data_IF_995627215553
#
_entry.id   IF_995627215553
#
_cell.length_a   1.000
_cell.length_b   1.000
_cell.length_c   1.000
_cell.angle_alpha   90.00
_cell.angle_beta   90.00
_cell.angle_gamma   90.00
#
_symmetry.space_group_name_H-M   'P 1'
#
loop_
_entity.id
_entity.type
_entity.pdbx_description
1 polymer ?
#
# COMPACT_ATOMS: atom_id res chain seq x y z
N UNK A 1 -29.57 -73.15 12.24
CA UNK A 1 -29.11 -72.46 10.86
C UNK A 1 -30.15 -71.37 11.07
N UNK A 2 -29.61 -70.18 11.94
CA UNK A 2 -29.74 -68.49 12.01
C UNK A 2 -28.91 -67.75 11.27
N UNK A 3 -30.13 -67.32 10.76
CA UNK A 3 -29.38 -66.37 10.02
C UNK A 3 -29.85 -64.54 10.62
N UNK A 4 -28.37 -63.92 10.27
CA UNK A 4 -28.54 -62.74 11.00
C UNK A 4 -28.55 -61.59 9.96
N UNK A 5 -29.70 -60.90 10.01
CA UNK A 5 -29.77 -59.38 9.77
C UNK A 5 -29.19 -57.94 9.62
N UNK A 6 -28.36 -57.76 8.62
CA UNK A 6 -27.60 -56.73 9.22
C UNK A 6 -28.51 -55.53 8.61
N UNK A 7 -28.56 -54.67 9.13
CA UNK A 7 -29.49 -53.60 9.46
C UNK A 7 -28.30 -52.21 8.70
N UNK A 8 -28.71 -51.72 7.26
CA UNK A 8 -27.73 -50.73 7.01
C UNK A 8 -28.26 -49.13 7.65
N UNK A 9 -27.31 -48.67 8.30
CA UNK A 9 -28.25 -47.38 8.45
C UNK A 9 -27.85 -46.17 7.33
N UNK A 10 -28.57 -45.81 6.76
CA UNK A 10 -28.24 -44.77 5.73
C UNK A 10 -28.26 -43.64 6.60
N UNK A 11 -27.26 -42.56 6.98
CA UNK A 11 -27.19 -41.33 6.95
C UNK A 11 -27.29 -39.97 6.09
N UNK A 12 -28.41 -39.90 6.03
CA UNK A 12 -28.79 -38.71 4.77
C UNK A 12 -28.30 -37.80 5.81
N UNK A 13 -27.46 -37.02 4.96
CA UNK A 13 -26.68 -35.72 5.41
C UNK A 13 -27.43 -34.50 4.81
N UNK A 14 -28.40 -34.19 5.80
CA UNK A 14 -29.55 -32.74 5.63
C UNK A 14 -28.38 -31.83 4.88
N UNK A 15 -28.05 -30.96 3.94
CA UNK A 15 -27.39 -30.03 3.71
C UNK A 15 -28.72 -28.73 3.88
N UNK A 16 -28.52 -28.39 4.66
CA UNK A 16 -29.90 -26.94 5.35
C UNK A 16 -29.04 -26.10 4.33
N UNK A 17 -29.50 -25.45 2.87
CA UNK A 17 -29.51 -24.73 2.31
C UNK A 17 -30.47 -23.27 3.03
N UNK A 18 -29.32 -22.83 3.20
CA UNK A 18 -29.99 -20.97 4.13
C UNK A 18 -30.27 -20.40 2.64
N UNK A 19 -31.38 -20.35 2.64
CA UNK A 19 -31.84 -19.23 1.41
C UNK A 19 -31.76 -17.52 2.20
N UNK A 20 -30.90 -17.19 1.07
CA UNK A 20 -30.81 -15.39 1.81
C UNK A 20 -31.86 -15.14 1.28
N UNK A 21 -32.88 -14.91 1.52
CA UNK A 21 -33.84 -13.88 1.71
C UNK A 21 -33.48 -12.81 1.16
N UNK A 22 -32.63 -12.33 0.05
CA UNK A 22 -32.61 -11.26 -0.47
C UNK A 22 -33.83 -10.13 -0.09
N UNK A 23 -34.33 -9.19 0.60
CA UNK A 23 -35.24 -8.47 0.72
C UNK A 23 -35.08 -7.61 -0.68
N UNK A 24 -35.49 -7.77 -1.70
CA UNK A 24 -35.65 -7.00 -2.88
C UNK A 24 -37.05 -6.85 -2.38
N UNK A 25 -37.35 -5.41 -2.30
CA UNK A 25 -38.65 -4.41 -2.02
C UNK A 25 -38.77 -4.39 -3.62
N UNK A 26 -40.11 -4.68 -4.17
CA UNK A 26 -40.88 -4.36 -4.84
C UNK A 26 -40.02 -2.74 -5.62
N UNK A 27 -39.38 -3.06 -6.64
CA UNK A 27 -39.15 -1.74 -6.89
C UNK A 27 -40.10 -1.18 -8.00
N UNK A 28 -40.59 0.18 -7.98
CA UNK A 28 -42.03 0.54 -8.61
C UNK A 28 -41.45 1.52 -9.68
N UNK A 29 -41.51 1.05 -11.18
CA UNK A 29 -40.83 2.26 -12.19
C UNK A 29 -41.17 3.30 -11.74
N UNK A 30 -40.25 4.80 -12.29
CA UNK A 30 -40.45 6.04 -11.72
C UNK A 30 -40.19 6.71 -10.12
N UNK A 31 -40.03 5.45 -9.12
CA UNK A 31 -39.90 6.03 -7.44
C UNK A 31 -38.53 5.95 -7.49
N UNK A 32 -37.93 6.48 -6.49
CA UNK A 32 -36.77 5.86 -5.52
C UNK A 32 -37.01 4.68 -4.75
N UNK A 33 -36.33 3.68 -4.57
CA UNK A 33 -36.39 3.20 -3.62
C UNK A 33 -34.99 2.75 -3.28
N UNK A 34 -34.94 2.79 -1.38
CA UNK A 34 -33.30 2.35 -0.92
C UNK A 34 -32.88 0.85 -1.48
N UNK A 35 -31.67 0.97 -2.33
CA UNK A 35 -30.60 -0.26 -2.41
C UNK A 35 -30.00 -0.89 -1.36
N UNK A 36 -29.50 -1.81 -1.13
CA UNK A 36 -28.27 -2.11 -0.62
C UNK A 36 -27.15 -3.25 -1.56
N UNK A 37 -25.94 -2.58 -1.74
CA UNK A 37 -25.03 -3.27 -2.17
C UNK A 37 -24.47 -4.17 -1.55
N UNK A 38 -24.62 -5.45 -1.83
CA UNK A 38 -23.45 -6.55 -0.65
C UNK A 38 -22.50 -7.45 -1.94
N UNK A 39 -21.39 -6.84 -1.81
CA UNK A 39 -20.49 -7.58 -3.17
C UNK A 39 -19.14 -7.89 -2.46
N UNK A 40 -18.71 -8.77 -2.74
CA UNK A 40 -17.21 -8.71 -2.70
C UNK A 40 -15.94 -8.20 -4.18
N UNK A 41 -15.26 -7.79 -3.95
CA UNK A 41 -14.09 -7.67 -4.40
C UNK A 41 -13.12 -8.14 -4.88
N UNK A 42 -12.68 -9.30 -5.58
CA UNK A 42 -11.01 -9.82 -5.55
C UNK A 42 -10.30 -9.15 -6.02
N UNK A 43 -8.93 -9.09 -5.17
CA UNK A 43 -7.60 -8.48 -5.50
C UNK A 43 -6.77 -9.14 -5.92
N UNK A 44 -6.24 -9.13 -7.29
CA UNK A 44 -5.09 -10.23 -7.64
C UNK A 44 -3.88 -8.83 -7.73
N UNK A 45 -2.68 -9.50 -7.39
CA UNK A 45 -1.66 -8.38 -7.68
C UNK A 45 -0.48 -9.03 -7.62
N UNK A 46 0.43 -9.26 -8.19
CA UNK A 46 2.10 -9.88 -8.48
C UNK A 46 3.27 -9.05 -7.37
N UNK A 47 3.53 -9.26 -6.75
CA UNK A 47 4.22 -8.48 -6.07
C UNK A 47 5.85 -9.09 -5.87
N UNK A 48 7.12 -7.96 -5.61
CA UNK A 48 8.36 -8.85 -5.25
C UNK A 48 8.22 -8.61 -3.55
N UNK A 49 8.46 -9.69 -2.79
CA UNK A 49 8.96 -9.52 -1.34
C UNK A 49 10.25 -9.91 -1.02
N UNK A 50 10.94 -9.22 -0.19
CA UNK A 50 12.23 -9.13 0.68
C UNK A 50 12.38 -9.43 1.59
N UNK A 51 12.82 -10.44 1.88
CA UNK A 51 13.21 -10.68 3.65
C UNK A 51 14.45 -10.50 4.13
N UNK A 52 14.71 -9.49 5.27
CA UNK A 52 15.85 -9.33 5.54
C UNK A 52 16.73 -10.98 6.09
N UNK A 53 18.04 -10.59 5.88
CA UNK A 53 19.28 -12.25 6.15
C UNK A 53 18.58 -12.81 7.14
N UNK A 54 18.60 -11.63 8.26
CA UNK A 54 18.45 -12.64 9.51
C UNK A 54 16.65 -12.61 10.12
N UNK A 55 16.01 -12.24 9.21
CA UNK A 55 14.57 -13.10 9.06
C UNK A 55 13.93 -13.38 10.50
N UNK A 56 14.74 -14.96 10.08
CA UNK A 56 14.05 -15.57 11.39
C UNK A 56 14.52 -15.48 13.24
N UNK A 57 15.73 -14.21 12.93
CA UNK A 57 16.20 -13.95 14.85
C UNK A 57 15.16 -12.84 15.16
N UNK A 58 14.28 -12.37 14.89
CA UNK A 58 13.07 -11.17 14.98
C UNK A 58 12.27 -11.89 15.09
N UNK A 59 10.76 -11.18 15.86
CA UNK A 59 9.61 -11.87 16.44
C UNK A 59 8.62 -10.70 15.03
N UNK A 60 9.34 -10.00 14.86
CA UNK A 60 8.46 -9.04 13.93
C UNK A 60 9.32 -7.79 13.10
N UNK A 61 9.43 -7.18 11.92
CA UNK A 61 10.06 -6.60 11.38
C UNK A 61 9.24 -5.52 10.78
N UNK A 62 10.12 -4.27 10.89
CA UNK A 62 9.48 -2.77 9.82
C UNK A 62 8.94 -3.66 8.19
N UNK A 63 7.96 -3.31 8.27
CA UNK A 63 7.84 -3.74 6.39
C UNK A 63 7.56 -1.53 5.46
N UNK A 64 8.23 -1.94 4.55
CA UNK A 64 8.32 -1.06 3.50
C UNK A 64 7.83 -1.20 2.09
N UNK A 65 6.14 -0.83 2.17
CA UNK A 65 5.70 -0.85 0.41
C UNK A 65 6.86 0.64 -0.81
N UNK A 66 7.09 -0.43 -1.44
CA UNK A 66 7.55 0.62 -2.48
C UNK A 66 6.54 0.38 -3.79
N UNK A 67 6.24 1.45 -4.41
CA UNK A 67 5.52 2.01 -5.65
C UNK A 67 6.12 2.35 -6.59
N UNK A 68 6.31 1.55 -7.65
CA UNK A 68 7.25 2.11 -8.91
C UNK A 68 6.43 3.60 -10.04
N UNK A 69 7.15 4.20 -10.60
CA UNK A 69 6.62 4.74 -11.53
C UNK A 69 5.69 3.96 -12.48
N UNK A 70 4.78 4.71 -13.09
CA UNK A 70 4.18 4.57 -14.89
C UNK A 70 5.15 3.71 -16.03
N UNK A 71 6.23 4.02 -15.69
CA UNK A 71 7.58 2.90 -16.54
C UNK A 71 7.79 1.65 -16.47
N UNK A 72 7.54 0.96 -15.52
CA UNK A 72 7.59 -0.37 -14.80
C UNK A 72 5.99 -0.98 -14.64
N UNK A 73 4.72 0.05 -15.59
CA UNK A 73 3.85 -1.00 -15.44
C UNK A 73 4.09 -2.41 -16.07
N UNK A 74 2.58 -3.69 -15.77
CA UNK A 74 2.71 -4.64 -16.80
C UNK A 74 2.31 -5.61 -15.83
N UNK A 75 3.38 -6.62 -16.17
CA UNK A 75 3.13 -7.98 -15.83
C UNK A 75 4.55 -9.03 -15.91
N UNK A 76 5.86 -8.16 -16.13
CA UNK A 76 6.87 -8.37 -16.15
C UNK A 76 7.78 -7.82 -14.51
N UNK A 77 7.65 -9.17 -13.45
CA UNK A 77 7.91 -8.49 -12.28
C UNK A 77 9.55 -7.99 -12.16
N UNK A 78 10.42 -8.28 -13.64
CA UNK A 78 11.96 -7.28 -13.40
C UNK A 78 11.86 -6.08 -13.99
N UNK A 79 10.54 -5.35 -14.29
CA UNK A 79 10.82 -4.08 -14.52
C UNK A 79 10.72 -3.48 -13.18
N UNK A 80 10.18 -4.06 -11.85
CA UNK A 80 9.78 -3.50 -10.95
C UNK A 80 11.36 -3.13 -10.18
N UNK A 81 12.29 -4.21 -10.20
CA UNK A 81 13.97 -3.81 -9.86
C UNK A 81 14.98 -2.70 -10.63
N UNK A 82 14.29 -1.92 -11.54
CA UNK A 82 14.50 -1.13 -12.47
C UNK A 82 15.07 0.17 -11.36
N UNK A 83 14.32 0.33 -10.66
CA UNK A 83 14.50 1.56 -9.35
C UNK A 83 14.42 1.44 -8.18
N UNK A 84 14.37 2.07 -7.11
CA UNK A 84 14.59 2.01 -5.70
C UNK A 84 15.13 1.31 -4.72
N UNK A 85 14.21 1.07 -3.77
CA UNK A 85 14.65 -0.77 -2.54
C UNK A 85 15.12 -1.66 -3.37
N UNK A 86 14.07 -2.34 -4.57
CA UNK A 86 13.64 -3.28 -5.02
C UNK A 86 15.21 -3.56 -5.96
N UNK A 87 15.73 -2.37 -6.79
CA UNK A 87 16.73 -2.36 -7.49
C UNK A 87 18.14 -1.95 -6.44
N UNK A 88 18.16 -1.79 -5.42
CA UNK A 88 19.34 -2.10 -4.76
C UNK A 88 19.50 -3.46 -4.15
N UNK A 89 18.46 -4.14 -3.70
CA UNK A 89 17.98 -5.43 -2.99
C UNK A 89 18.74 -6.17 -4.27
N UNK A 90 18.49 -6.12 -5.94
CA UNK A 90 18.81 -6.76 -6.68
C UNK A 90 20.18 -7.07 -6.35
N UNK A 91 21.10 -6.04 -6.03
CA UNK A 91 22.53 -5.40 -6.48
C UNK A 91 23.00 -5.67 -5.42
N UNK A 92 22.38 -6.31 -4.28
CA UNK A 92 22.72 -7.23 -2.74
C UNK A 92 22.85 -6.35 -1.66
N UNK A 93 22.06 -4.91 -1.76
CA UNK A 93 22.15 -4.51 -0.40
C UNK A 93 21.23 -4.82 0.47
N UNK A 94 21.59 -5.26 1.50
CA UNK A 94 20.62 -5.47 2.86
C UNK A 94 19.56 -4.86 3.40
N UNK A 95 18.40 -4.96 3.61
CA UNK A 95 17.95 -3.86 4.21
C UNK A 95 17.01 -4.44 5.40
N UNK A 96 16.87 -3.80 6.61
CA UNK A 96 16.73 -3.86 7.89
C UNK A 96 15.21 -4.09 7.93
N UNK A 97 14.37 -4.32 6.71
CA UNK A 97 12.98 -4.09 6.04
C UNK A 97 12.46 -5.24 5.76
N UNK A 98 11.04 -6.10 6.00
CA UNK A 98 10.79 -6.81 4.89
C UNK A 98 10.47 -5.40 4.07
N UNK A 99 10.88 -5.69 2.40
CA UNK A 99 10.71 -4.74 1.50
C UNK A 99 8.84 -5.44 0.56
N UNK A 100 8.40 -4.78 0.07
CA UNK A 100 7.40 -5.52 -0.17
C UNK A 100 6.82 -4.04 -1.73
N UNK A 101 7.24 -4.73 -3.24
CA UNK A 101 7.16 -3.84 -4.21
C UNK A 101 6.25 -5.05 -5.13
N UNK A 102 4.94 -4.26 -5.07
CA UNK A 102 3.72 -4.77 -6.12
C UNK A 102 4.50 -4.10 -7.58
N UNK A 103 3.64 -5.30 -8.93
CA UNK A 103 3.72 -4.57 -9.85
C UNK A 103 1.94 -3.57 -10.69
N UNK A 104 1.87 -2.52 -10.76
CA UNK A 104 0.60 -2.15 -11.22
C UNK A 104 0.60 -2.82 -13.06
N UNK A 105 -0.76 -3.61 -12.98
CA UNK A 105 -1.15 -3.28 -14.37
C UNK A 105 -0.96 -2.31 -15.41
N UNK A 106 -0.58 -2.59 -16.49
CA UNK A 106 -0.67 -1.88 -17.97
C UNK A 106 -1.90 -1.04 -18.40
N UNK A 107 -2.04 0.16 -18.04
CA UNK A 107 -2.74 1.10 -18.14
C UNK A 107 -3.50 1.53 -17.05
N UNK A 108 -2.70 0.78 -15.74
CA UNK A 108 -3.65 1.62 -15.01
C UNK A 108 -2.88 2.16 -13.66
N UNK A 109 -3.74 2.85 -12.65
CA UNK A 109 -2.64 2.65 -11.56
C UNK A 109 -3.33 2.84 -9.97
N UNK A 110 -2.26 2.90 -8.79
CA UNK A 110 -1.99 2.69 -7.73
C UNK A 110 -3.51 2.45 -7.46
N UNK A 111 -4.23 1.89 -7.09
CA UNK A 111 -5.53 1.97 -6.12
C UNK A 111 -5.29 1.67 -4.50
N UNK A 112 -5.56 2.71 -3.72
CA UNK A 112 -5.17 2.61 -2.28
C UNK A 112 -5.95 0.96 -1.62
N UNK A 113 -7.10 0.71 -2.10
CA UNK A 113 -7.83 -0.08 -1.55
C UNK A 113 -6.94 -1.70 -1.76
N UNK A 114 -6.91 -1.70 -3.48
CA UNK A 114 -5.99 -2.61 -3.33
C UNK A 114 -4.79 -2.89 -2.52
N UNK A 115 -4.06 -1.91 -2.63
CA UNK A 115 -2.43 -1.64 -1.82
C UNK A 115 -2.70 -2.14 0.04
N UNK A 116 -3.73 -1.46 0.55
CA UNK A 116 -4.24 -1.56 2.12
C UNK A 116 -4.58 -3.42 1.76
N UNK A 117 -5.11 -3.87 1.05
CA UNK A 117 -5.52 -5.38 0.68
C UNK A 117 -3.54 -6.10 0.93
N UNK A 118 -3.24 -5.61 -0.21
CA UNK A 118 -1.86 -5.99 -0.32
C UNK A 118 -1.34 -5.86 1.33
N UNK A 119 -0.70 -5.06 2.15
CA UNK A 119 -0.95 -4.76 3.08
C UNK A 119 -1.14 -5.55 4.51
N UNK A 120 -2.33 -5.87 4.53
CA UNK A 120 -2.95 -6.54 5.19
C UNK A 120 -2.58 -7.84 5.27
N UNK A 121 -2.93 -8.91 3.73
CA UNK A 121 -2.18 -9.58 3.70
C UNK A 121 -0.73 -10.18 3.87
N UNK A 122 0.23 -9.42 3.82
CA UNK A 122 1.41 -9.17 4.21
C UNK A 122 1.90 -9.51 5.52
N UNK A 123 1.25 -8.20 6.19
CA UNK A 123 1.14 -8.26 7.84
C UNK A 123 0.93 -9.84 8.95
N UNK A 124 -0.64 -10.31 8.04
CA UNK A 124 -0.90 -11.24 8.24
C UNK A 124 -0.17 -12.86 8.37
N UNK A 125 0.55 -12.83 7.07
CA UNK A 125 1.55 -13.80 6.41
C UNK A 125 2.73 -13.99 6.87
N UNK A 126 3.39 -12.87 7.27
CA UNK A 126 4.92 -12.47 7.70
C UNK A 126 4.98 -11.62 8.97
N UNK A 127 6.24 -12.08 9.71
CA UNK A 127 6.37 -11.49 10.69
C UNK A 127 6.75 -9.42 10.56
N UNK A 128 5.13 -9.03 10.31
CA UNK A 128 5.39 -7.80 10.49
C UNK A 128 5.03 -7.25 11.44
N UNK A 129 5.86 -5.78 12.15
CA UNK A 129 5.81 -5.13 13.23
C UNK A 129 4.21 -3.78 12.35
N UNK A 130 3.32 -4.18 13.39
CA UNK A 130 1.99 -3.51 12.99
C UNK A 130 1.90 -1.79 13.16
N UNK A 131 3.27 -1.81 13.80
CA UNK A 131 3.52 -0.66 14.08
C UNK A 131 4.39 0.53 13.19
N UNK A 132 5.18 -0.61 12.55
CA UNK A 132 6.41 0.13 11.76
C UNK A 132 5.93 -0.19 10.11
N UNK A 133 5.18 0.56 9.59
CA UNK A 133 4.96 0.14 8.33
C UNK A 133 4.60 1.38 7.38
N UNK A 134 5.73 1.43 6.61
CA UNK A 134 6.00 2.07 6.32
C UNK A 134 6.00 2.57 4.37
N UNK A 135 5.54 3.89 3.67
CA UNK A 135 5.02 3.55 2.08
C UNK A 135 6.40 4.51 1.56
N UNK A 136 6.69 4.14 0.66
CA UNK A 136 7.46 5.15 -0.63
C UNK A 136 7.06 4.82 -1.95
N UNK A 137 7.36 5.86 -2.64
CA UNK A 137 7.05 5.39 -4.23
C UNK A 137 7.80 6.53 -5.15
N UNK A 138 7.67 6.34 -6.73
CA UNK A 138 8.33 7.10 -7.30
C UNK A 138 7.24 7.71 -8.47
N UNK A 139 7.42 8.94 -8.77
CA UNK A 139 6.37 9.16 -10.18
C UNK A 139 5.09 8.97 -9.55
N UNK A 140 3.93 8.01 -10.53
CA UNK A 140 2.97 7.26 -10.38
C UNK A 140 3.14 7.14 -8.90
N UNK A 141 3.94 6.17 -8.70
CA UNK A 141 4.03 5.35 -7.18
C UNK A 141 4.18 6.81 -6.00
N UNK A 142 4.36 7.79 -6.54
CA UNK A 142 4.68 8.81 -5.65
C UNK A 142 3.28 9.38 -5.01
N UNK A 143 2.54 9.23 -6.06
CA UNK A 143 0.68 9.80 -5.98
C UNK A 143 0.48 8.63 -5.58
N UNK A 144 0.31 7.60 -5.68
CA UNK A 144 -0.10 6.05 -4.77
C UNK A 144 0.49 5.90 -3.19
N UNK A 145 1.77 7.17 -3.20
CA UNK A 145 2.42 6.99 -1.65
C UNK A 145 1.07 7.86 -1.02
N UNK A 146 1.15 8.99 -1.59
CA UNK A 146 -0.06 10.06 -1.16
C UNK A 146 -1.53 9.71 -1.56
N UNK A 147 -1.80 9.15 -2.32
CA UNK A 147 -3.39 8.46 -2.04
C UNK A 147 -3.58 7.26 -1.01
N UNK A 148 -2.32 6.51 -0.56
CA UNK A 148 -2.42 5.45 0.71
C UNK A 148 -2.69 6.18 1.80
N UNK A 149 -2.04 7.29 2.30
CA UNK A 149 -2.03 8.26 3.04
C UNK A 149 -3.18 8.71 3.53
N UNK A 150 -4.00 8.99 2.38
CA UNK A 150 -5.43 9.56 2.61
C UNK A 150 -6.47 8.73 3.00
N UNK A 151 -5.82 7.41 2.22
CA UNK A 151 -7.02 6.07 2.40
C UNK A 151 -6.96 5.15 3.71
N UNK A 152 -5.93 5.03 4.24
CA UNK A 152 -5.72 4.54 5.29
C UNK A 152 -4.36 4.68 5.87
N UNK A 153 -4.56 6.28 6.54
CA UNK A 153 -3.54 6.51 7.62
C UNK A 153 -2.89 5.97 8.50
N UNK A 154 -4.25 5.46 9.15
CA UNK A 154 -4.00 4.58 10.97
C UNK A 154 -3.39 3.01 10.55
N UNK A 155 -2.90 2.45 9.14
CA UNK A 155 -1.90 1.87 8.59
C UNK A 155 -0.79 2.05 9.07
N UNK A 156 -0.31 3.39 8.69
CA UNK A 156 1.11 3.68 8.32
C UNK A 156 1.61 4.57 9.69
N UNK A 157 3.11 3.92 9.77
CA UNK A 157 3.90 4.87 10.39
C UNK A 157 4.65 6.08 9.91
N UNK A 158 5.00 5.91 8.94
CA UNK A 158 5.15 7.23 7.84
C UNK A 158 5.12 6.70 6.76
N UNK A 159 5.52 7.75 5.46
CA UNK A 159 5.59 7.99 4.06
C UNK A 159 7.05 8.88 3.60
N UNK A 160 7.01 8.20 2.47
CA UNK A 160 7.97 8.71 1.56
C UNK A 160 8.27 9.10 0.40
N UNK A 161 7.17 10.09 -0.05
CA UNK A 161 6.78 9.93 -1.80
C UNK A 161 7.92 11.03 -2.09
N UNK A 162 8.17 10.73 -3.40
CA UNK A 162 9.48 10.82 -4.53
C UNK A 162 8.57 11.32 -5.66
N UNK A 163 8.89 12.71 -6.08
CA UNK A 163 8.75 13.34 -7.50
C UNK A 163 6.87 12.76 -8.04
N UNK A 164 5.87 13.09 -6.65
CA UNK A 164 4.74 13.04 -6.87
C UNK A 164 3.88 14.19 -6.35
N UNK A 165 2.35 13.91 -6.14
CA UNK A 165 1.54 15.08 -5.72
C UNK A 165 0.45 14.18 -5.26
N UNK A 166 -0.47 14.26 -4.47
CA UNK A 166 -1.69 14.32 -3.98
C UNK A 166 -3.23 15.18 -3.83
N UNK A 167 -3.71 15.42 -3.30
CA UNK A 167 -5.32 16.01 -2.68
C UNK A 167 -4.99 16.66 -2.03
N UNK A 168 -4.58 17.57 -1.66
CA UNK A 168 -4.54 18.80 -0.56
C UNK A 168 -5.30 18.35 0.53
N UNK A 169 -6.94 18.51 -0.55
CA UNK A 169 -8.21 18.35 0.30
C UNK A 169 -7.93 17.34 1.35
N UNK A 170 -7.67 16.03 1.37
CA UNK A 170 -6.94 15.09 1.91
C UNK A 170 -6.44 15.26 2.96
N UNK A 171 -5.22 16.41 3.23
CA UNK A 171 -4.02 16.55 4.45
C UNK A 171 -4.56 16.73 5.60
N UNK A 172 -5.93 16.51 6.07
CA UNK A 172 -6.12 16.63 7.46
C UNK A 172 -6.85 15.49 7.72
N UNK A 173 -6.90 14.33 7.13
CA UNK A 173 -7.22 12.99 7.58
C UNK A 173 -5.18 12.55 7.75
N UNK A 174 -4.84 13.16 7.26
CA UNK A 174 -3.48 12.36 7.76
C UNK A 174 -2.05 13.00 8.09
N UNK A 175 -2.53 14.49 8.74
CA UNK A 175 -1.98 15.73 8.75
C UNK A 175 -1.14 15.24 10.17
N UNK A 176 -1.12 13.78 10.85
CA UNK A 176 -0.46 13.36 12.23
C UNK A 176 0.63 12.32 11.21
N UNK A 177 0.54 11.97 10.73
CA UNK A 177 1.51 11.08 9.81
C UNK A 177 2.59 11.65 9.49
N UNK A 178 3.79 11.00 9.90
CA UNK A 178 5.23 11.41 9.66
C UNK A 178 5.67 11.30 7.88
N UNK A 179 5.63 12.75 7.30
CA UNK A 179 5.68 12.72 6.03
C UNK A 179 7.30 13.44 5.69
N UNK A 180 7.96 12.53 4.68
CA UNK A 180 9.30 13.59 3.90
C UNK A 180 9.26 13.37 2.87
N UNK A 181 9.14 14.02 2.19
CA UNK A 181 8.89 14.07 0.45
C UNK A 181 9.79 14.84 -0.38
N UNK A 182 10.47 14.48 -1.92
CA UNK A 182 11.71 14.27 -2.20
C UNK A 182 11.30 15.07 -3.59
N UNK A 183 11.62 16.25 -4.42
CA UNK A 183 11.59 16.44 -5.50
C UNK A 183 12.49 17.11 -6.17
N UNK A 184 12.69 16.99 -7.76
CA UNK A 184 13.45 17.73 -8.25
C UNK A 184 13.39 18.99 -8.59
N UNK A 185 14.12 20.41 -8.37
CA UNK A 185 13.64 21.62 -8.99
C UNK A 185 12.92 21.55 -10.42
N UNK A 186 14.18 20.94 -11.07
CA UNK A 186 14.20 20.46 -12.40
C UNK A 186 13.21 20.02 -13.16
N UNK A 187 12.04 19.35 -12.24
CA UNK A 187 11.52 17.81 -12.85
C UNK A 187 10.02 18.94 -13.96
N UNK A 188 10.05 18.57 -15.35
CA UNK A 188 9.00 18.83 -16.33
C UNK A 188 8.03 17.97 -16.02
N UNK A 189 8.12 16.35 -15.78
CA UNK A 189 7.65 15.36 -15.53
C UNK A 189 6.18 15.95 -14.82
N UNK A 190 6.54 15.92 -13.44
CA UNK A 190 5.90 15.95 -12.20
C UNK A 190 6.46 17.88 -11.77
N UNK A 191 5.76 18.77 -12.14
CA UNK A 191 5.91 20.10 -11.60
C UNK A 191 6.42 19.91 -9.81
N UNK A 192 6.71 20.29 -9.41
CA UNK A 192 8.07 20.62 -7.82
C UNK A 192 6.80 21.07 -7.43
N UNK A 193 5.55 21.88 -7.74
CA UNK A 193 4.16 22.46 -7.03
C UNK A 193 3.86 21.76 -6.58
N UNK A 194 3.78 20.24 -7.13
CA UNK A 194 2.56 19.13 -6.55
C UNK A 194 2.71 18.47 -5.14
N UNK A 195 4.20 18.29 -5.44
CA UNK A 195 4.76 18.25 -3.77
C UNK A 195 4.30 19.69 -2.67
N UNK A 196 4.82 20.68 -3.06
CA UNK A 196 4.85 21.51 -2.10
C UNK A 196 3.69 21.86 -1.97
N UNK A 197 2.41 22.03 -2.71
CA UNK A 197 1.22 21.63 -2.86
C UNK A 197 0.66 20.79 -1.17
N UNK A 198 1.23 19.75 -1.09
CA UNK A 198 0.92 18.32 -0.39
C UNK A 198 1.33 19.25 1.04
N UNK A 199 2.78 19.45 0.57
CA UNK A 199 3.43 19.98 1.85
C UNK A 199 3.28 21.01 2.53
N UNK A 200 2.31 22.01 1.99
CA UNK A 200 1.40 23.58 2.48
C UNK A 200 0.15 22.88 3.03
N UNK A 201 -0.81 21.98 2.46
CA UNK A 201 -1.88 21.38 3.33
C UNK A 201 -1.70 20.81 4.09
N UNK A 202 -0.66 20.30 4.59
CA UNK A 202 0.05 19.27 5.82
C UNK A 202 0.38 20.27 6.81
N UNK A 203 0.83 21.21 6.74
CA UNK A 203 1.19 22.47 7.94
C UNK A 203 0.36 22.85 7.85
N UNK A 204 -0.58 23.20 6.89
CA UNK A 204 -1.90 23.90 7.61
C UNK A 204 -2.79 23.51 8.48
N UNK A 205 -2.91 22.22 8.03
CA UNK A 205 -3.72 20.83 9.05
C UNK A 205 -3.24 20.73 10.30
N UNK A 206 -1.97 21.48 10.56
CA UNK A 206 -1.56 21.33 11.97
C UNK A 206 -0.52 19.92 11.62
N UNK A 207 0.27 19.68 10.76
CA UNK A 207 1.14 18.17 10.49
C UNK A 207 2.78 19.52 10.61
N UNK A 208 3.68 18.44 10.71
CA UNK A 208 5.48 19.19 10.30
C UNK A 208 5.94 17.64 9.08
N UNK A 209 5.21 17.87 7.96
CA UNK A 209 6.08 17.33 7.21
C UNK A 209 7.38 18.15 6.61
N UNK A 210 8.32 16.90 6.41
CA UNK A 210 9.39 17.66 5.84
C UNK A 210 9.61 17.72 4.11
N UNK A 211 10.64 18.63 3.00
CA UNK A 211 10.61 18.50 1.67
C UNK A 211 11.96 18.42 1.73
N UNK A 212 12.50 17.82 0.98
CA UNK A 212 14.17 17.85 0.26
C UNK A 212 13.89 18.16 -1.07
N UNK A 213 14.22 19.67 -1.83
CA UNK A 213 14.47 19.67 -3.06
C UNK A 213 15.96 19.53 -3.42
N UNK A 214 15.86 18.86 -4.32
CA UNK A 214 17.12 18.95 -5.07
C UNK A 214 17.48 19.91 -6.68
N UNK A 215 18.01 20.48 -6.16
CA UNK A 215 18.45 21.82 -7.17
C UNK A 215 18.88 21.47 -8.52
N UNK A 216 19.24 20.41 -8.66
CA UNK A 216 19.84 19.98 -10.05
C UNK A 216 19.28 19.00 -10.68
N UNK A 217 18.04 18.32 -9.81
CA UNK A 217 17.79 16.81 -10.38
C UNK A 217 16.12 17.36 -10.99
N UNK A 218 15.98 16.81 -12.00
CA UNK A 218 14.80 16.86 -13.02
C UNK A 218 14.12 15.73 -12.28
N UNK A 219 12.85 14.95 -13.20
CA UNK A 219 11.91 13.64 -12.81
C UNK A 219 13.21 12.82 -11.91
N UNK A 220 14.24 12.36 -12.39
CA UNK A 220 14.74 11.46 -11.27
C UNK A 220 15.20 12.32 -10.38
N UNK A 221 14.53 12.32 -8.99
CA UNK A 221 15.19 12.64 -7.26
C UNK A 221 15.18 11.44 -7.35
N UNK A 222 14.76 10.38 -7.48
CA UNK A 222 14.32 8.75 -6.52
C UNK A 222 15.88 7.99 -6.68
N UNK A 223 17.16 8.38 -7.54
CA UNK A 223 18.37 7.67 -7.30
C UNK A 223 18.92 7.81 -5.88
N UNK A 224 19.06 9.65 -6.05
CA UNK A 224 19.43 10.22 -4.96
C UNK A 224 19.01 10.00 -3.66
N UNK A 225 18.05 10.04 -3.74
CA UNK A 225 16.80 9.91 -2.40
C UNK A 225 16.67 8.73 -2.05
N UNK A 226 17.07 7.42 -2.99
CA UNK A 226 16.96 5.80 -2.11
C UNK A 226 18.76 5.82 -2.66
N UNK A 227 19.46 6.21 -2.32
CA UNK A 227 20.63 6.39 -2.05
C UNK A 227 21.51 7.05 -0.62
N UNK A 228 20.52 7.95 -0.33
CA UNK A 228 20.76 8.45 1.01
C UNK A 228 20.38 7.51 2.10
N UNK A 229 21.47 7.40 3.08
CA UNK A 229 20.95 6.33 4.26
C UNK A 229 20.32 6.98 5.59
N UNK A 230 20.02 8.28 5.43
CA UNK A 230 18.89 8.74 5.98
C UNK A 230 17.44 8.85 5.86
N UNK A 231 17.44 8.17 4.89
CA UNK A 231 16.25 7.92 4.14
C UNK A 231 15.24 6.79 5.14
N UNK A 232 15.89 5.85 5.58
CA UNK A 232 16.08 4.33 5.83
C UNK A 232 16.21 4.76 7.08
N UNK A 233 17.27 5.56 7.88
CA UNK A 233 17.42 6.04 8.90
C UNK A 233 15.78 6.75 10.14
N UNK A 234 15.84 7.64 9.47
CA UNK A 234 14.01 8.72 9.84
C UNK A 234 13.00 7.54 9.64
N UNK A 235 13.30 7.00 8.51
CA UNK A 235 11.75 5.70 8.42
C UNK A 235 11.43 4.91 9.85
N UNK A 236 12.84 4.37 10.04
CA UNK A 236 12.81 3.01 11.09
C UNK A 236 12.92 3.89 12.66
N UNK A 237 13.11 5.28 12.43
CA UNK A 237 12.76 6.02 13.93
C UNK A 237 11.22 6.54 13.99
N UNK A 238 10.37 6.12 12.80
CA UNK A 238 9.26 6.52 13.23
C UNK A 238 7.86 5.03 13.24
N UNK A 239 7.62 5.83 14.76
CA UNK A 239 6.30 4.67 14.91
C UNK A 239 4.72 5.06 14.49
N UNK A 240 4.13 4.23 14.66
CA UNK A 240 2.44 4.22 14.40
C UNK A 240 1.97 5.05 15.93
N UNK A 241 1.62 5.95 16.09
CA UNK A 241 0.58 6.62 17.41
C UNK A 241 -0.69 5.84 17.32
N UNK A 242 -1.10 4.78 18.44
CA UNK A 242 -2.35 4.53 18.19
C UNK A 242 -3.31 6.03 18.35
N UNK A 243 -4.27 6.12 18.10
CA UNK A 243 -5.34 7.11 18.56
C UNK A 243 -5.99 6.31 18.80
N UNK A 244 -6.19 6.73 20.63
CA UNK A 244 -7.42 6.43 21.61
C UNK A 244 -8.56 7.01 21.22
#
# INVERSE_FOLDING_TARGET
>A
MTRLLTSSVLIGSLVLATAVHSLRGEQQPGTQSPAQLNATAEVRMQYLIYLPKDYEQQAAWPLLLFLHGAGERGSDLKLVEKHGPPKLIAAGKDFPFIVVAPQCPEGAWWEPLELRTLLDNVAHTHKVDPDRIYVTGISMGGFGTWALAGYAPDRLAAIAPICGGGEAYWARRFAHLPVWAFHGAKDKAVPLERSESMINALKKAGGEPKLTVYPEAAHDSWTETYNNPELYDWLLAQKRTTRD
#
